data_IF_549098454795
#
_entry.id   IF_549098454795
#
_cell.length_a   1.000
_cell.length_b   1.000
_cell.length_c   1.000
_cell.angle_alpha   90.00
_cell.angle_beta   90.00
_cell.angle_gamma   90.00
#
_symmetry.space_group_name_H-M   'P 1'
#
loop_
_entity.id
_entity.type
_entity.pdbx_description
1 polymer ?
#
# COMPACT_ATOMS: atom_id res chain seq x y z
N UNK A 1 12.82 -4.80 4.35
CA UNK A 1 12.46 -5.95 3.68
C UNK A 1 13.95 -6.44 3.17
N UNK A 2 13.06 -8.15 3.26
CA UNK A 2 14.37 -8.92 2.51
C UNK A 2 14.80 -8.50 1.57
N UNK A 3 16.55 -9.00 0.89
CA UNK A 3 16.81 -8.97 -0.20
C UNK A 3 16.27 -9.70 -1.61
N UNK A 4 15.58 -11.10 -0.87
CA UNK A 4 15.71 -11.84 -2.44
C UNK A 4 13.71 -11.52 -2.36
N UNK A 5 12.90 -10.74 -1.76
CA UNK A 5 11.81 -10.08 -2.58
C UNK A 5 11.85 -9.11 -3.39
N UNK A 6 13.55 -8.05 -3.20
CA UNK A 6 13.40 -7.25 -3.95
C UNK A 6 14.12 -7.76 -5.15
N UNK A 7 14.83 -8.71 -4.75
CA UNK A 7 15.28 -9.40 -6.07
C UNK A 7 14.11 -10.10 -6.99
N UNK A 8 13.24 -10.78 -6.48
CA UNK A 8 11.85 -11.22 -6.95
C UNK A 8 11.08 -9.95 -7.89
N UNK A 9 10.86 -8.66 -7.37
CA UNK A 9 10.64 -7.72 -7.95
C UNK A 9 11.12 -7.23 -9.11
N UNK A 10 12.42 -6.72 -8.65
CA UNK A 10 13.58 -6.40 -9.69
C UNK A 10 13.52 -7.40 -10.90
N UNK A 11 13.12 -8.72 -10.74
CA UNK A 11 13.12 -9.77 -12.26
C UNK A 11 11.74 -9.73 -13.00
N UNK A 12 10.52 -9.61 -12.20
CA UNK A 12 9.22 -9.62 -12.57
C UNK A 12 8.92 -8.30 -12.89
N UNK A 13 8.98 -7.28 -12.76
CA UNK A 13 8.87 -5.89 -12.94
C UNK A 13 7.76 -5.38 -14.29
N UNK A 14 7.98 -6.58 -15.35
CA UNK A 14 7.16 -6.06 -16.26
C UNK A 14 5.75 -7.25 -16.26
N UNK A 15 5.99 -8.59 -15.82
CA UNK A 15 4.71 -8.87 -15.81
C UNK A 15 3.78 -8.66 -14.73
N UNK A 16 4.52 -8.22 -13.47
CA UNK A 16 3.83 -7.37 -12.27
C UNK A 16 2.89 -6.26 -13.04
N UNK A 17 3.41 -5.27 -13.70
CA UNK A 17 3.13 -4.06 -14.43
C UNK A 17 1.65 -4.44 -15.53
N UNK A 18 1.96 -5.67 -16.19
CA UNK A 18 0.99 -6.19 -17.32
C UNK A 18 -0.38 -6.83 -16.47
N UNK A 19 0.05 -6.85 -15.55
CA UNK A 19 -0.51 -7.78 -14.74
C UNK A 19 -2.48 -6.70 -14.15
N UNK A 20 -2.15 -5.81 -14.12
CA UNK A 20 -3.05 -4.81 -13.92
C UNK A 20 -4.04 -4.54 -15.76
N UNK A 21 -3.21 -4.85 -16.19
CA UNK A 21 -4.07 -4.40 -17.62
C UNK A 21 -4.99 -5.69 -18.03
N UNK A 22 -4.54 -6.77 -17.21
CA UNK A 22 -5.33 -8.42 -17.42
C UNK A 22 -6.59 -8.21 -16.45
N UNK A 23 -6.49 -7.74 -15.46
CA UNK A 23 -6.95 -7.04 -14.46
C UNK A 23 -7.92 -6.24 -13.65
N UNK A 24 -8.44 -5.64 -14.56
CA UNK A 24 -8.83 -4.01 -14.95
C UNK A 24 -10.23 -3.75 -13.75
N UNK A 25 -10.78 -4.76 -13.54
CA UNK A 25 -12.14 -4.78 -12.47
C UNK A 25 -11.22 -4.71 -11.44
N UNK A 26 -10.76 -5.73 -10.88
CA UNK A 26 -10.59 -5.23 -9.35
C UNK A 26 -9.37 -4.46 -9.50
N UNK A 27 -8.40 -4.32 -10.22
CA UNK A 27 -7.78 -2.50 -10.24
C UNK A 27 -8.10 -1.71 -9.46
N UNK A 28 -9.02 -1.40 -10.69
CA UNK A 28 -10.11 -0.29 -10.44
C UNK A 28 -11.03 -0.37 -9.12
N UNK A 29 -11.16 -1.46 -8.77
CA UNK A 29 -11.82 -1.52 -7.30
C UNK A 29 -10.79 -0.94 -6.39
N UNK A 30 -9.72 -1.49 -6.26
CA UNK A 30 -8.77 -0.82 -5.20
C UNK A 30 -8.52 0.73 -5.02
N UNK A 31 -8.12 0.86 -6.77
CA UNK A 31 -8.03 2.09 -6.95
C UNK A 31 -9.29 3.26 -6.46
N UNK A 32 -10.91 3.02 -6.64
CA UNK A 32 -11.63 3.67 -5.92
C UNK A 32 -11.41 3.59 -4.58
N UNK A 33 -11.25 2.30 -3.60
CA UNK A 33 -11.23 2.47 -2.59
C UNK A 33 -10.35 3.52 -2.09
N UNK A 34 -8.90 3.57 -2.60
CA UNK A 34 -7.98 4.65 -2.11
C UNK A 34 -8.23 6.21 -2.95
N UNK A 35 -9.09 6.75 -4.00
CA UNK A 35 -9.67 7.38 -4.03
C UNK A 35 -10.46 8.38 -2.63
N UNK A 36 -11.30 7.32 -2.23
CA UNK A 36 -11.65 8.09 -1.55
C UNK A 36 -11.30 8.43 0.22
N UNK A 37 -10.26 8.20 0.11
CA UNK A 37 -9.48 8.13 1.59
C UNK A 37 -8.02 9.06 1.04
N UNK A 38 -7.40 9.31 0.09
CA UNK A 38 -6.07 9.56 -0.32
C UNK A 38 -6.47 11.79 -0.38
N UNK A 39 -5.72 11.83 1.04
CA UNK A 39 -5.98 13.30 0.19
C UNK A 39 -5.24 13.96 -0.55
N UNK A 40 -5.89 15.45 -0.50
CA UNK A 40 -4.68 16.32 -1.21
C UNK A 40 -3.71 17.02 -0.88
N UNK A 41 -2.58 17.24 -1.82
CA UNK A 41 -1.12 17.64 -0.90
C UNK A 41 -0.05 17.10 -1.38
N UNK A 42 1.11 17.18 -0.65
CA UNK A 42 2.70 16.64 -0.75
C UNK A 42 2.55 15.29 -0.56
N UNK A 43 2.02 14.43 -1.34
CA UNK A 43 2.15 12.67 -0.94
C UNK A 43 3.39 11.80 -1.70
N UNK A 44 3.91 11.22 -0.61
CA UNK A 44 4.69 9.97 -0.94
C UNK A 44 3.90 8.61 -0.95
N UNK A 45 4.56 7.67 -1.45
CA UNK A 45 4.35 6.11 -1.52
C UNK A 45 5.42 5.71 -1.41
N UNK A 46 4.98 4.92 -0.39
CA UNK A 46 6.51 3.85 0.05
C UNK A 46 6.24 2.37 -0.70
N UNK A 47 6.84 2.14 -1.20
CA UNK A 47 7.22 1.14 -2.08
C UNK A 47 6.01 0.76 -3.36
N UNK A 48 6.67 2.30 -4.35
CA UNK A 48 5.41 2.71 -5.28
C UNK A 48 5.54 1.72 -6.45
N UNK A 49 6.76 0.95 -6.38
CA UNK A 49 6.45 -0.06 -7.45
C UNK A 49 6.38 0.58 -9.15
N UNK A 50 5.61 0.04 -9.94
CA UNK A 50 5.56 0.70 -11.48
C UNK A 50 5.12 1.91 -11.38
N UNK A 51 4.42 2.50 -10.23
CA UNK A 51 3.31 3.79 -10.42
C UNK A 51 1.84 3.69 -10.25
N UNK A 52 1.53 2.84 -10.42
CA UNK A 52 0.38 2.13 -10.92
C UNK A 52 -0.69 2.72 -9.74
N UNK A 53 -1.01 2.89 -8.45
CA UNK A 53 -1.55 3.72 -7.66
C UNK A 53 -1.34 4.99 -7.26
N UNK A 54 -0.15 5.45 -7.59
CA UNK A 54 0.67 6.36 -7.37
C UNK A 54 -0.36 7.79 -8.18
N UNK A 55 0.23 7.19 -9.41
CA UNK A 55 -0.10 8.26 -10.71
C UNK A 55 -1.58 8.56 -10.60
N UNK A 56 -2.57 7.79 -10.75
CA UNK A 56 -3.76 8.25 -11.12
C UNK A 56 -4.61 8.95 -10.07
N UNK A 57 -3.88 8.63 -8.74
CA UNK A 57 -4.11 9.39 -7.17
C UNK A 57 -3.36 11.07 -7.51
N UNK A 58 -2.52 10.88 -7.85
CA UNK A 58 -2.28 12.62 -7.90
C UNK A 58 -0.84 12.41 -6.85
N UNK A 59 -0.42 10.87 -6.07
CA UNK A 59 0.63 10.95 -5.02
C UNK A 59 2.07 11.50 -6.37
N UNK A 60 3.23 12.02 -6.10
CA UNK A 60 3.91 12.87 -6.93
C UNK A 60 4.97 12.14 -6.69
N UNK A 61 5.68 11.78 -5.27
CA UNK A 61 6.64 11.42 -4.71
C UNK A 61 6.15 9.49 -4.60
N UNK A 62 7.87 9.12 -4.77
CA UNK A 62 7.89 7.08 -4.65
C UNK A 62 9.04 7.12 -4.14
N UNK A 63 8.92 6.01 -3.67
CA UNK A 63 10.46 5.32 -3.17
C UNK A 63 9.76 3.57 -3.12
N UNK A 64 10.69 3.38 -3.76
CA UNK A 64 10.75 1.63 -4.30
C UNK A 64 11.86 1.45 -4.42
N UNK A 65 12.43 0.34 -3.76
CA UNK A 65 13.76 -0.71 -3.83
C UNK A 65 14.38 -1.34 -4.70
N UNK A 66 13.11 -1.82 -5.90
CA UNK A 66 13.97 -1.99 -7.01
C UNK A 66 13.68 -1.18 -8.66
N UNK A 67 14.90 -0.98 -8.97
CA UNK A 67 15.36 -0.10 -9.80
C UNK A 67 14.40 0.16 -11.52
N UNK A 68 14.17 -1.57 -11.56
CA UNK A 68 13.57 -1.25 -12.53
C UNK A 68 11.74 -0.79 -12.58
N UNK A 69 11.24 -0.89 -11.41
CA UNK A 69 10.20 -0.56 -10.85
C UNK A 69 9.81 1.04 -10.43
N UNK A 70 11.02 2.02 -10.14
CA UNK A 70 11.10 2.95 -10.04
C UNK A 70 11.66 3.69 -11.70
N UNK A 71 12.30 3.07 -12.92
CA UNK A 71 12.37 3.50 -14.44
C UNK A 71 10.67 3.59 -14.75
N UNK A 72 9.35 2.83 -14.66
CA UNK A 72 8.26 2.68 -14.96
C UNK A 72 7.03 4.08 -13.96
N UNK A 73 7.82 3.91 -13.06
CA UNK A 73 7.19 4.96 -11.80
C UNK A 73 7.27 6.75 -12.50
N UNK A 74 8.84 6.62 -13.10
CA UNK A 74 9.54 7.85 -13.98
C UNK A 74 8.74 8.40 -14.79
N UNK A 75 8.57 6.79 -15.87
CA UNK A 75 7.60 6.78 -17.06
C UNK A 75 6.28 7.42 -16.96
N UNK A 76 5.63 7.11 -15.89
CA UNK A 76 4.46 7.50 -15.15
C UNK A 76 4.57 8.93 -14.94
N UNK A 77 5.51 9.99 -14.88
CA UNK A 77 5.64 11.30 -14.44
C UNK A 77 5.66 11.41 -12.40
N UNK A 78 6.16 9.88 -12.37
CA UNK A 78 6.67 10.70 -10.85
C UNK A 78 7.76 11.28 -10.65
N UNK A 79 7.77 11.54 -9.36
CA UNK A 79 9.19 11.99 -8.75
C UNK A 79 10.02 10.51 -7.88
N UNK A 80 10.25 9.91 -8.43
CA UNK A 80 10.17 8.15 -7.99
C UNK A 80 11.96 8.05 -7.67
N UNK A 81 12.20 7.75 -6.09
CA UNK A 81 14.05 7.67 -5.74
C UNK A 81 13.99 6.27 -5.19
N UNK A 82 14.85 5.53 -5.53
CA UNK A 82 15.29 4.45 -5.02
C UNK A 82 15.95 3.89 -3.76
N UNK A 83 15.23 3.39 -2.97
CA UNK A 83 15.42 2.77 -1.17
C UNK A 83 14.55 2.46 -0.75
N UNK A 84 14.78 1.93 0.18
CA UNK A 84 14.28 0.83 1.05
C UNK A 84 13.29 1.99 2.18
N UNK A 85 12.28 1.37 2.37
CA UNK A 85 11.19 2.26 3.40
C UNK A 85 11.05 1.76 5.06
N UNK A 86 12.43 1.06 5.53
CA UNK A 86 12.81 0.71 6.68
C UNK A 86 13.91 2.32 7.19
N UNK A 87 14.53 2.97 6.18
CA UNK A 87 15.60 4.03 6.07
C UNK A 87 15.12 4.95 4.99
N UNK A 88 14.47 6.03 5.39
CA UNK A 88 13.99 6.94 3.83
C UNK A 88 14.52 8.30 3.60
N UNK A 89 14.98 8.60 2.82
CA UNK A 89 16.21 9.48 2.19
C UNK A 89 15.73 10.63 2.39
N UNK A 90 14.50 11.21 3.02
CA UNK A 90 13.59 11.88 3.36
C UNK A 90 14.09 12.97 4.47
N UNK A 91 13.85 13.93 4.66
CA UNK A 91 13.78 14.97 6.23
C UNK A 91 12.55 14.48 6.78
N UNK A 92 12.19 14.69 8.19
CA UNK A 92 11.06 14.71 8.82
C UNK A 92 10.28 15.84 8.49
N UNK A 93 9.08 15.83 8.91
CA UNK A 93 7.90 16.47 8.20
C UNK A 93 7.41 17.18 7.13
N UNK A 94 7.89 16.39 6.25
CA UNK A 94 8.19 17.10 4.63
C UNK A 94 7.01 16.50 3.64
N UNK A 95 5.82 15.86 3.85
CA UNK A 95 4.84 15.29 3.43
C UNK A 95 3.59 15.59 4.41
N UNK A 96 2.60 16.07 3.00
CA UNK A 96 1.22 16.07 3.58
C UNK A 96 0.28 15.17 4.37
N UNK A 97 1.33 13.84 3.33
CA UNK A 97 0.47 12.48 3.22
C UNK A 97 1.53 11.49 2.68
N UNK A 98 1.67 10.24 3.60
CA UNK A 98 2.56 8.85 2.64
C UNK A 98 0.78 7.80 2.95
N UNK A 99 1.14 7.28 1.76
CA UNK A 99 0.41 6.40 1.30
C UNK A 99 1.25 4.86 1.23
N UNK A 100 0.87 3.89 1.78
CA UNK A 100 1.56 2.09 1.46
C UNK A 100 0.19 1.57 0.93
N UNK A 101 0.85 1.04 0.08
CA UNK A 101 -0.08 -0.11 -0.65
C UNK A 101 0.56 -1.44 -0.95
N UNK A 102 -0.08 -2.71 -0.86
CA UNK A 102 0.37 -4.07 -0.83
C UNK A 102 2.06 -3.81 -0.25
N UNK A 103 2.47 -3.56 0.68
CA UNK A 103 3.84 -3.31 0.83
C UNK A 103 4.09 -4.27 2.24
N UNK A 104 3.21 -3.43 3.21
CA UNK A 104 2.57 -4.02 4.55
C UNK A 104 2.85 -5.71 4.93
N UNK A 105 2.53 -6.25 4.03
CA UNK A 105 2.44 -7.77 3.76
C UNK A 105 3.73 -8.59 3.88
N UNK A 106 4.88 -7.58 3.63
CA UNK A 106 6.15 -8.26 2.95
C UNK A 106 7.21 -7.12 4.30
N UNK A 107 6.79 -6.64 5.22
CA UNK A 107 7.47 -6.17 6.06
C UNK A 107 7.76 -6.89 7.08
N UNK A 108 9.32 -6.96 7.65
CA UNK A 108 9.29 -8.30 9.04
C UNK A 108 9.16 -7.49 10.14
N UNK A 109 9.41 -5.58 10.33
CA UNK A 109 9.28 -5.43 11.73
C UNK A 109 8.02 -4.04 10.93
N UNK A 110 6.40 -4.04 10.93
CA UNK A 110 5.82 -3.47 10.55
C UNK A 110 5.60 -1.91 11.69
N UNK A 111 5.72 -2.30 12.37
CA UNK A 111 6.42 -1.33 13.83
C UNK A 111 7.47 -0.10 13.64
N UNK A 112 8.48 -0.49 13.51
CA UNK A 112 9.41 0.40 13.08
C UNK A 112 9.33 0.80 11.95
N UNK A 113 9.09 0.22 10.68
CA UNK A 113 8.70 0.36 9.12
C UNK A 113 7.40 1.57 9.23
N UNK A 114 6.36 1.78 10.12
CA UNK A 114 5.35 2.63 9.81
C UNK A 114 5.48 3.86 10.77
N UNK A 115 6.64 3.43 11.93
CA UNK A 115 7.30 5.10 12.23
C UNK A 115 7.88 5.73 11.74
N UNK A 116 9.02 5.04 10.66
CA UNK A 116 9.87 5.45 9.93
C UNK A 116 8.98 6.22 8.62
N UNK A 117 7.71 5.81 8.27
CA UNK A 117 7.03 6.63 7.62
C UNK A 117 6.37 7.87 8.30
N UNK A 118 5.74 7.53 9.22
CA UNK A 118 5.42 8.79 10.34
C UNK A 118 5.94 9.90 10.91
N UNK A 119 7.55 9.81 10.66
CA UNK A 119 8.46 10.68 10.58
C UNK A 119 8.59 11.43 9.59
N UNK A 120 8.57 10.97 8.27
CA UNK A 120 8.33 11.86 7.29
C UNK A 120 6.73 12.80 7.06
N UNK A 121 5.88 12.51 7.82
CA UNK A 121 4.71 13.04 7.56
C UNK A 121 4.51 14.91 8.06
N UNK A 122 4.35 15.25 8.29
CA UNK A 122 3.92 16.59 8.60
C UNK A 122 2.69 16.30 10.36
N UNK A 123 2.69 17.13 10.69
CA UNK A 123 1.77 17.34 11.76
C UNK A 123 0.63 17.82 11.23
N UNK A 124 -0.48 16.75 11.40
CA UNK A 124 -1.98 16.75 11.12
C UNK A 124 -2.13 16.16 9.69
N UNK A 125 -0.55 15.48 9.26
CA UNK A 125 -0.83 14.99 8.25
C UNK A 125 -1.22 13.58 8.39
N UNK A 126 -1.32 12.96 7.20
CA UNK A 126 -1.98 11.32 7.30
C UNK A 126 -1.14 9.98 6.90
N UNK A 127 -1.47 9.03 7.54
CA UNK A 127 -0.87 7.56 6.97
C UNK A 127 -2.37 6.58 6.68
N UNK A 128 -1.95 6.28 5.19
CA UNK A 128 -2.52 6.03 3.90
C UNK A 128 -2.32 4.32 3.81
N UNK A 129 -3.13 3.53 4.41
CA UNK A 129 -2.64 1.90 4.80
C UNK A 129 -3.57 1.27 3.86
N UNK A 130 -3.01 0.48 2.52
CA UNK A 130 -3.76 -0.18 1.91
C UNK A 130 -3.30 -1.57 1.75
N UNK A 131 -4.54 -3.03 2.14
CA UNK A 131 -3.64 -4.27 2.51
C UNK A 131 -4.43 -5.63 2.11
N UNK A 132 -4.55 -6.45 2.05
CA UNK A 132 -5.43 -7.40 2.19
C UNK A 132 -5.56 -7.79 3.30
N UNK A 133 -6.83 -8.04 3.83
CA UNK A 133 -7.42 -8.16 4.85
C UNK A 133 -6.55 -9.96 5.39
N UNK A 134 -6.21 -10.64 6.28
CA UNK A 134 -5.85 -11.88 6.49
C UNK A 134 -6.71 -12.95 6.57
N UNK A 135 -8.01 -11.78 7.69
CA UNK A 135 -9.34 -13.18 7.81
C UNK A 135 -10.45 -12.81 6.54
N UNK A 136 -10.31 -12.64 5.32
CA UNK A 136 -11.02 -12.26 4.55
C UNK A 136 -10.95 -13.55 3.64
N UNK A 137 -11.86 -13.84 2.85
CA UNK A 137 -12.00 -14.71 1.60
C UNK A 137 -10.32 -15.01 0.72
N UNK A 138 -10.33 -13.45 0.40
CA UNK A 138 -8.67 -13.10 -0.52
C UNK A 138 -7.81 -12.78 0.45
N UNK A 139 -7.93 -13.19 1.51
CA UNK A 139 -6.55 -12.94 2.29
C UNK A 139 -6.38 -14.75 2.59
N UNK A 140 -6.92 -15.73 2.75
CA UNK A 140 -7.35 -16.98 3.06
C UNK A 140 -7.01 -17.62 1.10
N UNK A 141 -7.28 -17.08 0.05
CA UNK A 141 -7.01 -17.04 -1.15
C UNK A 141 -5.90 -17.24 -1.16
N UNK A 142 -4.52 -16.16 -0.62
CA UNK A 142 -3.53 -15.60 -0.79
C UNK A 142 -2.76 -17.28 -0.42
N UNK A 143 -3.08 -17.08 1.30
CA UNK A 143 -2.57 -18.25 1.88
C UNK A 143 -1.88 -19.35 1.26
N UNK A 144 -3.22 -19.73 0.27
CA UNK A 144 -3.16 -20.97 -0.05
C UNK A 144 -2.13 -21.17 -1.35
N UNK A 145 -1.81 -20.70 -2.01
CA UNK A 145 -0.61 -20.28 -2.80
C UNK A 145 0.64 -20.52 -2.17
N UNK A 146 1.17 -21.59 -2.92
CA UNK A 146 2.57 -21.49 -2.30
C UNK A 146 3.61 -20.65 -1.98
N UNK A 147 3.87 -19.68 -3.66
CA UNK A 147 3.77 -18.61 -3.99
C UNK A 147 4.51 -17.89 -3.05
N UNK A 148 3.55 -17.21 -2.54
CA UNK A 148 3.41 -16.07 -1.67
C UNK A 148 3.46 -16.91 -0.28
N UNK A 149 3.32 -17.94 0.12
CA UNK A 149 3.55 -18.23 1.65
C UNK A 149 4.75 -17.80 1.88
N UNK A 150 6.30 -17.69 1.50
CA UNK A 150 7.53 -17.55 2.03
C UNK A 150 7.47 -15.76 2.49
N UNK A 151 6.80 -14.99 1.40
CA UNK A 151 7.17 -13.51 1.87
C UNK A 151 5.76 -12.75 1.82
N UNK A 152 4.28 -13.13 1.51
CA UNK A 152 3.42 -12.14 1.58
C UNK A 152 2.66 -12.58 2.90
N UNK A 153 2.65 -11.94 4.11
CA UNK A 153 2.04 -11.80 5.68
C UNK A 153 0.88 -11.18 5.63
N UNK A 154 -0.35 -11.05 4.99
CA UNK A 154 -1.10 -9.90 5.29
C UNK A 154 -1.62 -9.33 6.70
N UNK A 155 -1.59 -8.10 7.05
CA UNK A 155 -2.13 -8.72 8.57
C UNK A 155 -3.69 -8.41 8.87
N UNK A 156 -4.17 -8.45 9.67
CA UNK A 156 -5.18 -8.09 9.83
C UNK A 156 -5.87 -6.87 10.29
N UNK A 157 -6.65 -6.10 9.92
CA UNK A 157 -7.46 -4.26 10.37
C UNK A 157 -6.94 -4.13 11.76
N UNK A 158 -7.14 -5.29 12.98
CA UNK A 158 -7.10 -4.90 14.14
C UNK A 158 -5.37 -4.95 14.71
N UNK A 159 -4.53 -5.77 13.81
CA UNK A 159 -3.24 -5.65 14.46
C UNK A 159 -2.80 -4.51 13.36
N UNK A 160 -3.42 -3.89 12.45
CA UNK A 160 -2.80 -2.77 12.17
C UNK A 160 -3.46 -1.41 12.91
N UNK A 161 -4.11 -1.32 13.82
CA UNK A 161 -5.43 -0.76 14.22
C UNK A 161 -4.26 -0.71 15.82
N UNK A 162 -3.61 -1.61 16.73
CA UNK A 162 -3.12 -1.99 17.21
C UNK A 162 -1.46 -1.17 17.53
N UNK A 163 -0.70 -1.18 15.97
CA UNK A 163 0.68 -0.88 15.17
C UNK A 163 -0.10 0.90 16.14
N UNK A 164 -1.05 1.50 14.76
CA UNK A 164 -1.18 2.67 14.87
C UNK A 164 -1.26 2.83 16.35
N UNK A 165 -2.03 2.51 17.23
CA UNK A 165 -2.16 3.07 18.93
C UNK A 165 -0.51 2.87 19.44
N UNK A 166 -0.15 1.94 19.13
CA UNK A 166 1.42 1.65 19.70
C UNK A 166 2.58 3.17 19.04
N UNK A 167 2.20 3.85 17.93
CA UNK A 167 2.92 4.30 17.55
C UNK A 167 2.07 5.80 17.50
N UNK A 168 1.24 6.13 17.94
CA UNK A 168 0.77 7.26 18.34
C UNK A 168 0.10 8.24 17.51
N UNK A 169 -0.73 7.75 16.73
CA UNK A 169 -1.44 7.61 15.12
C UNK A 169 -2.95 7.40 15.72
N UNK A 170 -3.92 8.09 15.24
CA UNK A 170 -4.86 8.84 15.52
C UNK A 170 -5.73 7.70 14.27
N UNK A 171 -6.54 6.91 14.33
CA UNK A 171 -7.43 5.98 13.34
C UNK A 171 -8.49 7.63 12.92
N UNK A 172 -8.91 7.62 12.07
CA UNK A 172 -9.78 8.28 10.74
C UNK A 172 -11.05 7.88 10.09
N UNK A 173 -10.45 7.18 9.28
CA UNK A 173 -12.03 6.02 8.31
C UNK A 173 -10.59 4.94 8.27
N UNK A 174 -11.90 4.33 7.81
CA UNK A 174 -11.66 2.99 7.16
C UNK A 174 -12.58 2.89 5.95
N UNK A 175 -12.11 1.66 4.66
CA UNK A 175 -12.89 1.99 3.25
C UNK A 175 -12.59 0.35 2.58
N UNK A 176 -13.05 -0.53 2.51
CA UNK A 176 -13.09 -1.58 2.17
C UNK A 176 -13.88 -2.20 0.78
N UNK A 177 -13.71 -3.25 -0.18
CA UNK A 177 -13.45 -3.59 -1.18
C UNK A 177 -13.17 -5.20 -1.78
N UNK A 178 -13.63 -5.64 -2.36
CA UNK A 178 -13.17 -6.92 -3.11
C UNK A 178 -14.54 -7.63 -2.07
N UNK A 179 -15.55 -7.61 -1.89
CA UNK A 179 -16.55 -8.40 -1.53
C UNK A 179 -17.18 -9.87 -2.37
N UNK A 180 -16.57 -9.82 -3.74
CA UNK A 180 -16.95 -11.07 -4.55
C UNK A 180 -15.50 -12.06 -3.82
N UNK A 181 -15.50 -13.25 -4.15
CA UNK A 181 -14.86 -14.59 -3.95
C UNK A 181 -13.67 -14.21 -4.98
N UNK A 182 -12.51 -14.36 -4.59
CA UNK A 182 -11.59 -14.86 -5.45
C UNK A 182 -11.53 -15.61 -5.96
N UNK A 183 -10.45 -15.92 -7.49
CA UNK A 183 -9.38 -15.28 -7.84
C UNK A 183 -9.80 -14.04 -8.16
N UNK A 184 -11.35 -13.45 -9.12
CA UNK A 184 -11.32 -12.49 -9.62
C UNK A 184 -12.50 -11.89 -9.66
N UNK A 185 -12.79 -10.40 -9.89
CA UNK A 185 -13.80 -9.78 -10.36
C UNK A 185 -14.26 -9.85 -11.44
N UNK A 186 -15.87 -10.28 -11.60
CA UNK A 186 -16.50 -9.96 -13.10
C UNK A 186 -17.00 -8.52 -13.60
N UNK A 187 -16.68 -7.72 -12.09
CA UNK A 187 -17.18 -6.23 -12.50
C UNK A 187 -16.27 -5.56 -11.36
N UNK A 188 -16.20 -4.27 -11.83
CA UNK A 188 -15.73 -3.27 -10.66
C UNK A 188 -16.88 -3.32 -9.41
N UNK A 189 -16.16 -3.13 -8.12
CA UNK A 189 -16.74 -2.71 -6.90
C UNK A 189 -17.11 -1.32 -6.71
N UNK A 190 -17.85 -1.09 -5.60
CA UNK A 190 -17.89 0.16 -5.05
C UNK A 190 -17.89 0.06 -3.44
N UNK A 191 -16.35 0.87 -2.71
CA UNK A 191 -15.97 0.84 -1.69
C UNK A 191 -17.38 1.14 -0.83
N UNK A 192 -17.17 0.58 0.45
CA UNK A 192 -18.13 0.79 1.56
C UNK A 192 -16.51 1.07 2.95
N UNK A 193 -17.59 1.52 3.52
CA UNK A 193 -16.95 2.23 4.75
C UNK A 193 -16.51 1.17 5.74
N UNK A 194 -15.77 1.22 6.33
CA UNK A 194 -15.10 -0.09 7.79
C UNK A 194 -14.41 -1.20 6.94
N UNK A 195 -14.18 -1.90 7.92
CA UNK A 195 -13.55 -3.82 7.30
C UNK A 195 -14.48 -4.73 7.59
N UNK A 196 -13.58 -6.23 7.92
CA UNK A 196 -13.92 -7.14 8.38
C UNK A 196 -14.85 -7.88 6.86
N UNK A 197 -15.42 -7.28 6.14
CA UNK A 197 -16.06 -8.28 5.04
C UNK A 197 -15.18 -7.60 3.36
N UNK A 198 -14.69 -7.13 3.23
CA UNK A 198 -13.93 -6.65 1.85
C UNK A 198 -12.30 -7.51 2.16
N UNK A 199 -11.60 -8.14 1.26
CA UNK A 199 -10.48 -8.55 0.61
C UNK A 199 -9.59 -7.50 0.41
N UNK A 200 -9.79 -6.33 0.62
CA UNK A 200 -8.66 -5.02 0.30
C UNK A 200 -9.19 -4.16 1.72
N UNK A 201 -8.21 -3.72 2.40
CA UNK A 201 -8.60 -2.52 3.38
C UNK A 201 -7.85 -1.30 3.21
N UNK A 202 -8.52 -0.23 3.13
CA UNK A 202 -7.55 1.49 3.23
C UNK A 202 -7.98 1.40 4.89
N UNK A 203 -7.25 1.61 5.55
CA UNK A 203 -6.93 2.42 6.71
C UNK A 203 -6.34 3.92 6.27
N UNK A 204 -6.98 4.75 7.35
CA UNK A 204 -6.47 6.40 7.36
C UNK A 204 -6.07 6.97 9.02
N UNK A 205 -5.10 7.14 9.40
CA UNK A 205 -4.51 7.48 10.57
C UNK A 205 -4.08 8.32 10.22
N UNK A 206 -4.06 9.96 11.83
CA UNK A 206 -3.56 10.68 11.47
C UNK A 206 -2.04 11.15 12.56
N UNK A 207 -1.27 11.37 12.08
CA UNK A 207 -0.23 11.72 13.41
C UNK A 207 -0.68 13.08 14.12
N UNK A 208 -0.77 13.19 15.34
CA UNK A 208 -1.20 14.06 16.31
C UNK A 208 -0.51 15.30 15.95
N UNK A 209 -0.84 16.26 16.93
CA UNK A 209 -0.15 17.87 17.14
C UNK A 209 1.60 17.35 17.78
#
# INVERSE_FOLDING_TARGET
MKRDIVDHFEKTWKSYDEWFDGHQALYQTELTALKKVVPSGAGLEIGVGTGRFAAPLGVRFGLDPAIHMIRLAKNRGLLAVQGLGESLPFKDECFDFVQIVFVIEFVDDPVSFLREAVRTIRRNGALILGFIDRESPWGQYYARDPSHRRHFHPPSPQEVLDIFNKIGLEFREACQTLFQPPPDLSKKENPRRGFGRGGFVVLKATKGQ
#
